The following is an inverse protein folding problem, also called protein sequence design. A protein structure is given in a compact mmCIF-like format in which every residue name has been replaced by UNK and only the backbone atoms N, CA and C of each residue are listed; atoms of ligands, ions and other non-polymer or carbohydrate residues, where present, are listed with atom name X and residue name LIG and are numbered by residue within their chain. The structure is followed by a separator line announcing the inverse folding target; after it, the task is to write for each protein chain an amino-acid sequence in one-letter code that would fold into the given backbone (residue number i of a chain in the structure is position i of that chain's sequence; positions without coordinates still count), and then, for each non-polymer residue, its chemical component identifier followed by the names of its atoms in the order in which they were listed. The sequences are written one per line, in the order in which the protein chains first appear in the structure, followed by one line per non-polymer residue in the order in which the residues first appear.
data_IF_581276791276
#
_entry.id   IF_581276791276
#
_cell.length_a   1.000
_cell.length_b   1.000
_cell.length_c   1.000
_cell.angle_alpha   90.00
_cell.angle_beta   90.00
_cell.angle_gamma   90.00
#
_symmetry.space_group_name_H-M   'P 1'
#
loop_
_entity.id
_entity.type
_entity.pdbx_description
1 polymer ?
#
# COMPACT_ATOMS: atom_id res chain seq x y z
N UNK A 1 1.07 2.09 -4.70
CA UNK A 1 -0.55 3.17 -3.85
C UNK A 1 0.29 3.45 -2.04
N UNK A 2 1.67 4.40 -2.33
CA UNK A 2 2.11 4.69 -0.86
C UNK A 2 1.21 5.65 -0.19
N UNK A 3 0.22 5.06 0.87
CA UNK A 3 -0.76 6.11 1.22
C UNK A 3 -1.14 5.87 2.73
N UNK A 4 -1.65 4.42 2.84
CA UNK A 4 -2.02 4.31 3.73
C UNK A 4 -1.12 4.21 4.96
N UNK A 5 -2.14 4.16 6.32
CA UNK A 5 -1.00 4.99 7.66
C UNK A 5 -0.30 3.21 7.87
N UNK A 6 -0.67 2.15 7.65
CA UNK A 6 0.50 1.03 7.71
C UNK A 6 1.32 0.34 6.69
N UNK A 7 1.45 1.11 5.97
CA UNK A 7 2.52 0.85 4.44
C UNK A 7 4.05 0.63 5.33
N UNK A 8 4.84 0.41 5.36
CA UNK A 8 5.97 0.22 5.09
C UNK A 8 6.62 1.21 4.85
N UNK A 9 7.89 2.03 4.98
CA UNK A 9 8.63 3.17 3.92
C UNK A 9 10.05 2.38 3.96
N UNK A 10 10.85 2.16 2.76
CA UNK A 10 11.70 1.57 2.74
C UNK A 10 12.99 2.93 2.57
N UNK A 11 14.39 3.16 3.15
CA UNK A 11 15.24 3.41 2.39
C UNK A 11 15.97 3.22 1.21
N UNK A 12 16.92 3.68 -0.27
CA UNK A 12 17.06 3.31 -0.55
C UNK A 12 18.14 2.39 -0.55
N UNK A 13 19.01 2.65 0.33
CA UNK A 13 20.15 1.44 1.46
C UNK A 13 19.63 0.36 2.06
N UNK A 14 18.30 -0.01 2.19
CA UNK A 14 17.96 -1.13 3.02
C UNK A 14 17.42 -1.80 1.45
N UNK A 15 17.37 -1.51 0.43
CA UNK A 15 17.00 -2.11 -0.99
C UNK A 15 18.01 -2.43 -1.86
N UNK A 16 19.47 -1.92 -1.02
CA UNK A 16 20.67 -2.54 -1.89
C UNK A 16 20.74 -3.51 -1.86
N UNK A 17 21.13 -4.31 -3.16
CA UNK A 17 21.44 -6.21 -3.55
C UNK A 17 20.19 -6.76 -2.71
N UNK A 18 18.84 -6.35 -3.15
CA UNK A 18 18.11 -6.82 -2.72
C UNK A 18 17.73 -8.38 -3.41
N UNK A 19 17.34 -9.40 -3.05
CA UNK A 19 17.00 -11.08 -3.67
C UNK A 19 15.53 -10.23 -4.35
N UNK A 20 15.20 -11.10 -4.82
CA UNK A 20 13.93 -11.31 -5.67
C UNK A 20 12.81 -11.46 -5.02
N UNK A 21 12.96 -12.32 -3.60
CA UNK A 21 11.92 -12.38 -2.58
C UNK A 21 11.68 -11.19 -1.96
N UNK A 22 13.10 -10.37 -1.72
CA UNK A 22 13.33 -9.52 -0.63
C UNK A 22 12.36 -7.90 -1.64
N UNK A 23 12.76 -7.67 -2.62
CA UNK A 23 11.79 -7.27 -3.71
C UNK A 23 10.33 -7.26 -3.60
N UNK A 24 9.94 -8.70 -3.84
CA UNK A 24 8.41 -9.40 -3.53
C UNK A 24 7.55 -8.98 -2.18
N UNK A 25 8.23 -8.86 -0.97
CA UNK A 25 8.03 -8.90 0.04
C UNK A 25 7.76 -7.06 0.18
N UNK A 26 8.53 -6.84 -0.17
CA UNK A 26 8.77 -4.98 0.09
C UNK A 26 7.80 -4.43 -1.24
N UNK A 27 7.24 -4.80 -2.23
CA UNK A 27 6.71 -4.43 -2.69
C UNK A 27 4.74 -4.97 -1.81
N UNK A 28 4.90 -5.85 -1.12
CA UNK A 28 3.56 -5.92 -0.58
C UNK A 28 3.54 -4.92 0.34
N UNK A 29 4.82 -5.14 1.33
CA UNK A 29 4.12 -4.04 2.60
C UNK A 29 4.76 -2.77 2.11
N UNK A 30 4.96 -1.93 1.01
CA UNK A 30 5.44 -0.95 0.84
C UNK A 30 3.71 0.13 -0.20
N UNK A 31 2.88 -1.32 -0.28
CA UNK A 31 1.72 -1.39 -1.02
C UNK A 31 0.31 -1.57 -0.20
N UNK A 32 -0.62 -0.69 -0.44
CA UNK A 32 -1.53 -1.02 -0.22
C UNK A 32 -3.06 -1.29 -1.18
N UNK A 33 -3.66 -1.56 -1.29
CA UNK A 33 -5.04 -1.58 -1.59
C UNK A 33 -6.53 -0.98 -1.45
N UNK A 34 -7.55 -0.81 -1.73
CA UNK A 34 -8.74 0.19 -1.87
C UNK A 34 -9.73 -0.66 -2.41
N UNK A 35 -10.70 -1.10 -0.90
CA UNK A 35 -11.61 -2.27 -1.25
C UNK A 35 -12.46 -1.24 -1.83
N UNK A 36 -14.21 -1.66 -2.92
CA UNK A 36 -14.78 -1.55 -3.20
C UNK A 36 -15.84 -2.26 -3.67
N UNK A 37 -16.25 -1.91 -4.27
CA UNK A 37 -17.58 -2.76 -5.74
C UNK A 37 -16.59 -2.82 -7.02
N UNK A 38 -16.79 -4.22 -8.00
CA UNK A 38 -16.90 -3.85 -9.18
C UNK A 38 -16.68 -2.64 -9.73
N UNK A 39 -17.47 -2.17 -9.66
CA UNK A 39 -18.01 -0.57 -10.52
C UNK A 39 -16.96 0.02 -10.16
N UNK A 40 -16.57 0.32 -8.78
CA UNK A 40 -14.96 1.22 -8.28
C UNK A 40 -14.20 0.81 -8.60
N UNK A 41 -13.84 -0.32 -8.89
CA UNK A 41 -12.65 -1.28 -9.45
C UNK A 41 -12.69 -0.71 -10.92
N UNK A 42 -13.31 -1.07 -11.84
CA UNK A 42 -13.77 -0.54 -12.99
C UNK A 42 -13.32 1.14 -13.80
N UNK A 43 -14.52 1.84 -12.40
CA UNK A 43 -14.15 3.51 -12.61
C UNK A 43 -12.64 3.75 -12.12
N UNK A 44 -11.84 3.64 -10.86
CA UNK A 44 -10.35 3.88 -10.70
C UNK A 44 -9.37 3.51 -11.80
N UNK A 45 -9.81 2.54 -13.29
CA UNK A 45 -8.95 2.04 -14.11
C UNK A 45 -8.56 0.93 -13.20
N UNK A 46 -8.66 0.07 -12.15
CA UNK A 46 -8.25 -1.07 -11.42
C UNK A 46 -6.82 -0.59 -10.22
N UNK A 47 -6.99 0.63 -10.24
CA UNK A 47 -5.53 1.48 -9.83
C UNK A 47 -6.09 1.34 -8.12
N UNK A 48 -7.32 0.69 -7.44
CA UNK A 48 -7.73 -0.14 -6.45
C UNK A 48 -6.98 -1.62 -5.88
N UNK A 49 -6.15 -1.72 -7.25
CA UNK A 49 -5.40 -3.06 -7.09
C UNK A 49 -4.16 -2.92 -6.73
N UNK A 50 -3.30 -1.92 -6.29
CA UNK A 50 -1.96 -1.37 -6.23
C UNK A 50 -1.00 -2.32 -5.92
N UNK A 51 -1.34 -3.61 -4.99
CA UNK A 51 -0.12 -4.48 -4.29
C UNK A 51 0.01 -5.64 -5.63
N UNK A 52 -1.09 -5.80 -6.43
CA UNK A 52 -0.81 -6.70 -7.42
C UNK A 52 -0.25 -5.80 -8.60
N UNK A 53 -0.72 -4.79 -8.95
CA UNK A 53 -0.23 -4.14 -10.11
C UNK A 53 1.39 -4.31 -9.39
N UNK A 54 1.80 -3.81 -8.43
CA UNK A 54 3.48 -3.65 -7.90
C UNK A 54 4.67 -4.94 -8.41
N UNK A 55 3.60 -6.27 -8.00
CA UNK A 55 3.92 -7.66 -7.95
C UNK A 55 3.97 -7.93 -9.75
N UNK A 56 3.16 -7.70 -10.43
CA UNK A 56 2.78 -8.50 -11.63
C UNK A 56 2.17 -7.22 -12.53
N UNK A 57 3.05 -5.96 -12.96
CA UNK A 57 2.97 -4.89 -13.76
C UNK A 57 2.47 -5.06 -15.28
N UNK A 58 3.18 -5.99 -15.27
CA UNK A 58 2.66 -6.62 -16.94
C UNK A 58 1.42 -7.31 -16.73
N UNK A 59 0.57 -7.49 -16.16
CA UNK A 59 -1.13 -8.54 -15.78
C UNK A 59 -1.65 -7.71 -16.37
N UNK A 60 -2.55 -7.86 -17.39
CA UNK A 60 -3.91 -6.68 -17.43
C UNK A 60 -4.53 -7.01 -16.36
N UNK A 61 -4.73 -5.57 -15.70
CA UNK A 61 -5.58 -4.89 -15.04
C UNK A 61 -6.75 -5.37 -14.43
N UNK A 62 -7.45 -6.11 -15.38
CA UNK A 62 -8.72 -6.95 -15.46
C UNK A 62 -9.17 -8.37 -14.37
N UNK A 63 -7.25 -8.60 -14.31
CA UNK A 63 -6.98 -9.40 -13.62
C UNK A 63 -6.79 -9.38 -11.78
N UNK A 64 -6.74 -8.19 -12.10
CA UNK A 64 -6.05 -7.70 -10.68
C UNK A 64 -7.14 -8.08 -9.51
N UNK A 65 -8.62 -8.20 -9.53
CA UNK A 65 -9.52 -8.16 -8.74
C UNK A 65 -9.05 -10.01 -8.11
N UNK A 66 -8.98 -10.91 -9.26
CA UNK A 66 -9.23 -12.41 -8.72
C UNK A 66 -7.59 -12.80 -7.88
N UNK A 67 -6.34 -12.17 -8.41
CA UNK A 67 -5.24 -12.29 -8.53
C UNK A 67 -4.69 -11.64 -6.69
N UNK A 68 -5.76 -10.63 -6.21
CA UNK A 68 -5.68 -10.27 -5.28
C UNK A 68 -6.61 -11.12 -4.06
N UNK A 69 -7.34 -11.97 -4.27
CA UNK A 69 -8.12 -12.92 -3.36
C UNK A 69 -6.60 -13.87 -3.55
N UNK A 70 -5.73 -14.42 -4.09
CA UNK A 70 -4.73 -15.29 -3.93
C UNK A 70 -3.60 -14.75 -3.08
N UNK A 71 -3.10 -13.54 -3.71
CA UNK A 71 -2.37 -13.23 -2.96
C UNK A 71 -2.82 -12.57 -1.35
N UNK A 72 -3.45 -12.22 -1.20
CA UNK A 72 -3.91 -12.16 0.07
C UNK A 72 -4.29 -13.54 1.08
N UNK A 73 -4.17 -14.57 0.27
CA UNK A 73 -4.45 -16.15 1.18
C UNK A 73 -2.71 -16.32 1.18
N UNK A 74 -1.57 -16.26 0.40
CA UNK A 74 -0.70 -16.48 0.66
C UNK A 74 -0.23 -15.57 1.66
N UNK A 75 0.01 -14.36 1.85
CA UNK A 75 0.49 -13.35 2.63
C UNK A 75 -0.41 -13.68 3.75
N UNK A 76 -1.53 -14.18 4.35
CA UNK A 76 -2.31 -14.73 5.30
C UNK A 76 -1.36 -15.97 5.24
N UNK A 77 -0.99 -16.95 5.14
CA UNK A 77 -0.44 -18.43 5.11
C UNK A 77 0.94 -17.77 5.48
N UNK A 78 1.62 -17.27 5.52
CA UNK A 78 2.88 -16.79 5.68
C UNK A 78 2.83 -15.84 6.56
N UNK A 79 1.89 -15.09 7.82
CA UNK A 79 1.96 -14.05 8.29
C UNK A 79 2.41 -12.72 8.06
N UNK A 80 1.76 -12.26 6.63
CA UNK A 80 2.65 -11.38 6.28
C UNK A 80 1.30 -10.39 6.03
N UNK A 81 1.42 -8.88 6.71
CA UNK A 81 0.30 -8.38 6.00
C UNK A 81 0.36 -7.72 4.93
N UNK A 82 -0.82 -7.40 4.57
CA UNK A 82 -1.40 -7.46 3.14
C UNK A 82 -2.40 -6.04 3.71
N UNK A 83 -2.19 -5.39 3.25
CA UNK A 83 -2.65 -3.70 3.56
C UNK A 83 -3.71 -3.33 2.47
N UNK A 84 -5.16 -3.63 2.92
CA UNK A 84 -6.27 -2.96 2.20
C UNK A 84 -7.47 -2.46 3.17
N UNK A 85 -8.31 -1.02 2.74
CA UNK A 85 -9.11 -1.15 3.30
C UNK A 85 -10.17 -0.33 2.57
N UNK A 86 -11.72 -0.01 2.92
CA UNK A 86 -12.17 1.28 2.15
C UNK A 86 -11.70 2.34 1.65
N UNK A 87 -12.17 3.01 0.55
CA UNK A 87 -11.75 4.27 -0.04
C UNK A 87 -11.81 5.37 1.36
N UNK A 88 -12.94 5.32 1.74
CA UNK A 88 -13.20 6.71 2.61
C UNK A 88 -11.79 6.93 4.36
N UNK A 89 -12.41 5.26 4.54
CA UNK A 89 -10.89 5.15 5.48
C UNK A 89 -9.54 5.78 5.46
N UNK A 90 -9.14 5.34 3.82
CA UNK A 90 -7.93 5.82 3.35
C UNK A 90 -7.95 7.01 2.86
N UNK A 91 -8.79 8.04 2.72
CA UNK A 91 -9.11 8.88 2.45
C UNK A 91 -8.77 9.82 3.62
N UNK A 92 -9.60 9.71 4.91
CA UNK A 92 -9.20 10.61 5.65
C UNK A 92 -8.15 10.10 6.66
N UNK A 93 -7.72 9.02 6.29
CA UNK A 93 -6.24 8.12 7.17
C UNK A 93 -5.42 9.73 6.46
N UNK A 94 -5.62 9.93 5.13
CA UNK A 94 -4.34 10.51 4.30
C UNK A 94 -4.75 12.23 4.91
N UNK A 95 -6.20 12.44 4.92
CA UNK A 95 -6.26 14.13 5.38
C UNK A 95 -6.00 14.03 6.56
N UNK A 96 -6.20 13.40 7.46
CA UNK A 96 -5.62 13.43 8.86
C UNK A 96 -4.42 13.49 9.35
N UNK A 97 -3.36 12.81 8.10
CA UNK A 97 -2.06 12.48 8.09
C UNK A 97 -1.21 14.20 7.74
N UNK A 98 -2.10 15.08 7.07
CA UNK A 98 -2.07 16.42 5.87
C UNK A 98 -1.76 16.98 7.08
N UNK A 99 -3.45 17.24 7.74
CA UNK A 99 -3.47 18.01 8.80
C UNK A 99 -2.52 18.03 10.33
N UNK A 100 -2.18 16.72 10.41
CA UNK A 100 -1.48 16.50 11.61
C UNK A 100 0.13 17.18 11.29
N UNK A 101 0.84 16.64 9.68
CA UNK A 101 1.70 17.79 9.57
C UNK A 101 1.81 18.90 8.62
N UNK A 102 1.36 19.36 8.34
CA UNK A 102 0.45 20.82 7.96
C UNK A 102 0.74 21.64 9.27
N UNK A 103 0.75 21.70 10.33
CA UNK A 103 1.33 22.66 11.72
C UNK A 103 2.58 22.30 12.08
N UNK A 104 3.75 23.52 12.08
CA UNK A 104 4.63 23.39 12.60
C UNK A 104 4.90 22.46 14.16
N UNK A 105 5.35 21.29 13.90
CA UNK A 105 5.84 20.67 15.34
C UNK A 105 6.35 21.97 16.54
N UNK A 106 5.44 21.98 17.51
CA UNK A 106 5.44 23.20 18.39
C UNK A 106 7.52 22.81 18.80
N UNK A 107 7.95 23.50 18.47
CA UNK A 107 9.83 23.94 18.55
C UNK A 107 9.33 24.64 19.76
N UNK A 108 9.58 23.55 21.16
CA UNK A 108 9.63 23.66 22.84
C UNK A 108 10.61 21.70 22.87
N UNK A 109 11.05 21.26 21.77
CA UNK A 109 11.44 20.00 22.72
C UNK A 109 12.69 19.54 21.73
N UNK A 110 13.21 20.34 21.03
CA UNK A 110 14.83 20.58 20.24
C UNK A 110 15.73 21.16 20.93
N UNK A 111 15.76 21.80 22.22
CA UNK A 111 16.24 22.18 22.58
C UNK A 111 16.45 22.12 24.46
N UNK A 112 16.36 20.65 24.68
CA UNK A 112 16.29 20.27 25.99
C UNK A 112 17.56 19.00 25.98
#
# INVERSE_FOLDING_TARGET
GHFTQDIHTFKASECENETQGQWYYRQILGSSNLEGSKLFHIMTGHLSCQVEHHLFPDVPAKHYPAMAEEVREICKRYDIPYNSAGFFKQYFGVVRRILRYSFPTSTKAAIA
#
